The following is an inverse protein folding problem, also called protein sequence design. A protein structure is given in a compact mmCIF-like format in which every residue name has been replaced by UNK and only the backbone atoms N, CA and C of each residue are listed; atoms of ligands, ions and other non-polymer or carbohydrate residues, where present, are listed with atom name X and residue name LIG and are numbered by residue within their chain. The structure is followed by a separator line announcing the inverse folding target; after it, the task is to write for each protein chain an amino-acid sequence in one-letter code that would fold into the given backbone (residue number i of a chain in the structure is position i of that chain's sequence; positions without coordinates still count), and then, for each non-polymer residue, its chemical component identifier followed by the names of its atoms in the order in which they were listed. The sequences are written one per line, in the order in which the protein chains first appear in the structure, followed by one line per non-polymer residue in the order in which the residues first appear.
data_IF_289967675829
#
_entry.id   IF_289967675829
#
_cell.length_a   1.000
_cell.length_b   1.000
_cell.length_c   1.000
_cell.angle_alpha   90.00
_cell.angle_beta   90.00
_cell.angle_gamma   90.00
#
_symmetry.space_group_name_H-M   'P 1'
#
loop_
_entity.id
_entity.type
_entity.pdbx_description
1 polymer ?
#
# COMPACT_ATOMS: atom_id res chain seq x y z
N UNK A 1 7.89 10.95 27.39
CA UNK A 1 6.31 10.64 26.47
C UNK A 1 5.84 12.09 26.67
N UNK A 2 5.94 12.50 25.56
CA UNK A 2 5.08 13.75 25.46
C UNK A 2 4.31 13.78 24.52
N UNK A 3 2.71 13.98 24.04
CA UNK A 3 1.11 13.71 24.12
C UNK A 3 1.65 14.00 22.04
N UNK A 4 2.46 14.85 22.01
CA UNK A 4 2.83 15.41 20.63
C UNK A 4 3.90 14.63 19.93
N UNK A 5 5.15 13.68 20.66
CA UNK A 5 5.47 12.88 20.37
C UNK A 5 5.00 11.53 19.64
N UNK A 6 3.95 11.52 20.53
CA UNK A 6 3.03 9.90 20.32
C UNK A 6 2.40 9.84 18.94
N UNK A 7 1.59 11.48 18.79
CA UNK A 7 1.14 11.55 17.42
C UNK A 7 1.71 11.53 16.72
N UNK A 8 3.43 12.41 16.47
CA UNK A 8 4.25 12.28 15.61
C UNK A 8 4.52 10.60 14.89
N UNK A 9 4.85 10.21 16.07
CA UNK A 9 4.92 8.50 15.81
C UNK A 9 3.68 7.83 14.94
N UNK A 10 2.81 8.06 15.60
CA UNK A 10 1.25 7.26 14.59
C UNK A 10 1.20 8.09 13.17
N UNK A 11 1.60 9.24 13.27
CA UNK A 11 1.38 9.86 11.67
C UNK A 11 2.15 9.10 10.81
N UNK A 12 3.60 9.27 11.38
CA UNK A 12 4.61 8.47 10.62
C UNK A 12 4.13 6.98 10.07
N UNK A 13 3.72 6.33 11.13
CA UNK A 13 3.09 4.94 10.67
C UNK A 13 2.14 4.86 9.98
N UNK A 14 0.99 5.99 10.13
CA UNK A 14 -0.14 6.12 8.90
C UNK A 14 0.35 6.53 7.76
N UNK A 15 0.93 7.26 7.64
CA UNK A 15 1.66 7.58 6.12
C UNK A 15 2.23 6.55 5.55
N UNK A 16 3.56 6.20 6.01
CA UNK A 16 4.27 4.56 5.53
C UNK A 16 2.97 3.64 4.86
N UNK A 17 2.29 3.44 5.65
CA UNK A 17 0.68 2.74 5.31
C UNK A 17 -0.03 3.05 4.29
N UNK A 18 -0.32 4.19 4.52
CA UNK A 18 -1.16 4.99 3.08
C UNK A 18 -0.22 4.77 2.24
N UNK A 19 0.80 4.95 2.00
CA UNK A 19 1.99 4.96 0.79
C UNK A 19 1.73 3.62 0.14
N UNK A 20 2.30 2.51 1.43
CA UNK A 20 2.32 1.04 1.19
C UNK A 20 0.79 0.79 0.31
N UNK A 21 -0.24 1.40 0.99
CA UNK A 21 -1.59 0.30 0.33
C UNK A 21 -1.47 1.65 -1.37
N UNK A 22 -1.52 2.96 -1.41
CA UNK A 22 -1.35 3.49 -2.23
C UNK A 22 -0.84 2.69 -3.61
N UNK A 23 0.59 2.47 -3.39
CA UNK A 23 1.47 1.93 -4.41
C UNK A 23 0.68 0.35 -4.78
N UNK A 24 0.34 -0.51 -3.70
CA UNK A 24 -0.12 -1.96 -4.38
C UNK A 24 -1.67 -1.83 -5.05
N UNK A 25 -2.65 -0.05 -4.71
CA UNK A 25 -3.91 -0.94 -4.76
C UNK A 25 -4.23 0.24 -6.10
N UNK A 26 -3.44 1.43 -5.87
CA UNK A 26 -3.53 2.39 -7.37
C UNK A 26 -3.69 1.48 -8.99
N UNK A 27 -2.41 1.16 -9.03
CA UNK A 27 -2.57 0.44 -10.07
C UNK A 27 -3.16 -0.88 -10.42
N UNK A 28 -3.88 -1.78 -9.57
CA UNK A 28 -5.13 -2.55 -9.50
C UNK A 28 -6.57 -1.97 -9.80
N UNK A 29 -6.56 -0.73 -9.40
CA UNK A 29 -7.53 0.15 -9.34
C UNK A 29 -7.69 0.31 -11.10
N UNK A 30 -6.64 0.99 -11.46
CA UNK A 30 -6.46 1.99 -12.83
C UNK A 30 -6.93 0.40 -13.78
N UNK A 31 -6.17 -0.62 -13.77
CA UNK A 31 -6.22 -1.66 -14.54
C UNK A 31 -7.95 -2.39 -14.36
N UNK A 32 -8.73 -2.23 -12.98
CA UNK A 32 -10.30 -2.85 -13.19
C UNK A 32 -10.95 -1.36 -13.45
N UNK A 33 -10.63 -0.54 -13.49
CA UNK A 33 -11.23 0.21 -14.40
C UNK A 33 -11.06 0.74 -15.58
N UNK A 34 -10.06 -0.04 -16.61
CA UNK A 34 -10.28 -0.18 -17.65
C UNK A 34 -10.79 -1.30 -18.53
N UNK A 35 -11.07 -2.53 -17.33
CA UNK A 35 -11.66 -3.28 -17.68
C UNK A 35 -13.39 -3.33 -17.27
N UNK A 36 -13.88 -2.49 -16.29
CA UNK A 36 -15.22 -2.14 -16.32
C UNK A 36 -15.43 -1.38 -17.24
N UNK A 37 -14.85 -0.58 -17.93
CA UNK A 37 -15.14 0.26 -18.80
C UNK A 37 -15.40 -0.73 -20.49
N UNK A 38 -14.65 -1.68 -20.57
CA UNK A 38 -14.69 -2.71 -21.59
C UNK A 38 -16.31 -3.68 -21.46
N UNK A 39 -16.09 -3.94 -20.07
CA UNK A 39 -17.32 -4.61 -19.89
C UNK A 39 -18.86 -4.15 -20.56
N UNK A 40 -18.73 -2.91 -20.14
CA UNK A 40 -20.09 -1.85 -20.23
C UNK A 40 -20.13 -1.59 -21.66
N UNK A 41 -18.60 -1.71 -22.57
CA UNK A 41 -18.94 -1.07 -24.35
C UNK A 41 -18.73 -2.71 -24.57
N UNK A 42 -19.09 -3.98 -24.10
CA UNK A 42 -19.18 -4.63 -25.12
C UNK A 42 -20.28 -5.37 -24.25
N UNK A 43 -20.96 -5.29 -23.21
CA UNK A 43 -22.13 -5.30 -22.79
C UNK A 43 -21.70 -7.27 -21.93
N UNK A 44 -20.69 -6.96 -21.63
CA UNK A 44 -20.36 -8.20 -21.14
C UNK A 44 -20.11 -8.51 -19.36
N UNK A 45 -20.76 -9.13 -18.72
CA UNK A 45 -21.05 -9.30 -17.61
C UNK A 45 -20.67 -10.68 -16.42
N UNK A 46 -19.45 -10.79 -16.90
CA UNK A 46 -18.51 -11.70 -16.49
C UNK A 46 -17.65 -11.45 -15.23
N UNK A 47 -18.04 -11.84 -14.17
CA UNK A 47 -17.52 -10.92 -12.60
C UNK A 47 -16.05 -11.81 -12.58
N UNK A 48 -15.53 -12.97 -13.39
CA UNK A 48 -14.41 -13.47 -13.32
C UNK A 48 -13.38 -12.13 -14.37
N UNK A 49 -13.74 -11.82 -15.27
CA UNK A 49 -13.00 -10.77 -16.13
C UNK A 49 -12.68 -9.70 -15.24
N UNK A 50 -13.67 -9.33 -14.59
CA UNK A 50 -12.91 -8.08 -13.70
C UNK A 50 -12.26 -8.29 -12.85
N UNK A 51 -11.95 -10.04 -11.71
CA UNK A 51 -11.24 -9.59 -11.15
C UNK A 51 -9.64 -10.59 -11.59
N UNK A 52 -9.52 -11.18 -12.49
CA UNK A 52 -8.53 -12.00 -12.74
C UNK A 52 -7.01 -10.52 -13.39
N UNK A 53 -7.63 -9.63 -13.76
CA UNK A 53 -6.46 -8.43 -14.31
C UNK A 53 -6.23 -7.78 -13.32
N UNK A 54 -6.85 -7.10 -12.81
CA UNK A 54 -6.91 -6.71 -10.86
C UNK A 54 -5.63 -7.40 -10.16
N UNK A 55 -6.00 -8.80 -9.75
CA UNK A 55 -5.03 -9.64 -9.10
C UNK A 55 -3.95 -9.26 -9.76
N UNK A 56 -3.34 -9.82 -11.50
CA UNK A 56 -2.44 -9.81 -12.07
C UNK A 56 -1.68 -8.76 -12.11
N UNK A 57 -2.09 -7.63 -12.12
CA UNK A 57 -1.75 -5.67 -11.83
C UNK A 57 -1.42 -6.10 -10.56
N UNK A 58 -1.87 -6.20 -9.58
CA UNK A 58 -1.44 -6.24 -8.13
C UNK A 58 -0.40 -7.13 -7.65
N UNK A 59 0.11 -8.35 -8.19
CA UNK A 59 1.03 -9.81 -8.18
C UNK A 59 2.19 -9.15 -8.82
N UNK A 60 1.91 -8.51 -9.77
CA UNK A 60 3.42 -7.31 -10.58
C UNK A 60 3.88 -6.94 -9.84
N UNK A 61 2.58 -5.63 -9.64
CA UNK A 61 3.22 -4.52 -8.44
C UNK A 61 3.74 -5.24 -7.26
N UNK A 62 2.93 -5.88 -6.50
CA UNK A 62 4.04 -6.24 -5.83
C UNK A 62 5.66 -7.20 -5.70
N UNK A 63 5.57 -7.89 -7.14
CA UNK A 63 6.99 -8.40 -7.28
C UNK A 63 8.17 -7.09 -7.46
N UNK A 64 7.39 -6.02 -7.94
CA UNK A 64 8.24 -5.09 -8.11
C UNK A 64 8.35 -3.97 -7.31
N UNK A 65 7.53 -3.82 -6.44
CA UNK A 65 7.63 -2.53 -5.57
C UNK A 65 7.98 -3.58 -4.21
N UNK A 66 7.60 -4.56 -3.67
CA UNK A 66 7.87 -5.32 -2.91
C UNK A 66 9.44 -5.22 -1.97
N UNK A 67 10.32 -5.47 -2.13
CA UNK A 67 11.88 -5.29 -2.06
C UNK A 67 11.73 -3.96 -1.23
N UNK A 68 11.43 -2.77 -2.06
CA UNK A 68 11.26 -1.42 -1.89
C UNK A 68 10.46 -0.76 -0.61
N UNK A 69 9.19 -1.77 -0.45
CA UNK A 69 8.40 -1.78 0.21
C UNK A 69 9.05 -2.12 2.07
N UNK A 70 9.21 -3.50 1.99
CA UNK A 70 10.01 -3.99 2.68
C UNK A 70 10.75 -3.04 3.10
N UNK A 71 12.15 -2.39 2.63
CA UNK A 71 13.10 -2.09 3.09
C UNK A 71 12.45 -0.85 3.52
N UNK A 72 11.61 -0.23 3.26
CA UNK A 72 10.94 1.02 3.98
C UNK A 72 10.23 1.02 5.38
N UNK A 73 9.99 -0.32 5.71
CA UNK A 73 9.20 -0.97 6.35
C UNK A 73 10.58 -1.45 7.42
N UNK A 74 11.24 -1.16 7.23
CA UNK A 74 12.96 -1.89 7.94
C UNK A 74 13.33 -0.87 9.05
N UNK A 75 13.56 -0.16 7.91
CA UNK A 75 14.71 0.90 8.64
C UNK A 75 13.23 1.99 9.08
N UNK A 76 11.83 2.07 9.05
CA UNK A 76 11.22 2.78 9.83
C UNK A 76 10.74 2.19 11.31
N UNK A 77 10.76 0.42 11.24
CA UNK A 77 10.92 0.20 12.35
C UNK A 77 12.14 -0.02 13.68
N UNK A 78 13.90 0.03 12.39
CA UNK A 78 14.39 0.34 13.28
C UNK A 78 15.06 1.68 13.93
N UNK A 79 14.77 2.57 12.97
CA UNK A 79 14.44 3.78 13.75
C UNK A 79 13.18 4.05 15.08
N UNK A 80 12.50 3.45 14.74
CA UNK A 80 11.43 2.92 16.18
C UNK A 80 12.45 3.02 17.26
N UNK A 81 12.89 1.42 16.98
CA UNK A 81 13.71 0.77 18.07
C UNK A 81 14.79 1.66 19.07
N UNK A 82 15.35 2.32 18.10
CA UNK A 82 16.61 3.19 18.63
C UNK A 82 15.94 4.12 18.73
N UNK A 83 15.23 4.43 18.66
CA UNK A 83 14.12 5.73 19.97
C UNK A 83 13.51 6.00 20.72
N UNK A 84 13.64 4.23 21.23
CA UNK A 84 13.15 3.58 22.50
C UNK A 84 13.80 4.49 23.57
N UNK A 85 14.76 4.37 23.56
CA UNK A 85 15.29 4.72 25.10
C UNK A 85 15.34 6.26 25.56
N UNK A 86 15.03 7.26 24.56
CA UNK A 86 15.62 8.79 24.20
C UNK A 86 13.65 9.01 24.50
N UNK A 87 12.83 8.08 24.34
CA UNK A 87 11.29 8.26 24.21
C UNK A 87 10.84 7.82 25.63
N UNK A 88 11.92 7.35 25.99
CA UNK A 88 11.26 6.50 27.82
C UNK A 88 11.88 7.39 28.85
N UNK A 89 12.90 7.96 28.44
CA UNK A 89 14.08 8.76 29.52
C UNK A 89 13.50 10.10 29.11
#
# INVERSE_FOLDING_TARGET
MTPEVAVDLFRSALWLTAVTVAILVVPSLIAGLIVAVFQAATQINEQTLSFLPRLMVMLVTLMWAGPWLVRQWLEYTETLVHNIPFVIG
#
